data_IF_729537588697
#
_entry.id   IF_729537588697
#
_cell.length_a   1.000
_cell.length_b   1.000
_cell.length_c   1.000
_cell.angle_alpha   90.00
_cell.angle_beta   90.00
_cell.angle_gamma   90.00
#
_symmetry.space_group_name_H-M   'P 1'
#
loop_
_entity.id
_entity.type
_entity.pdbx_description
1 polymer ?
#
# COMPACT_ATOMS: atom_id res chain seq x y z
N UNK A 1 48.82 -4.59 32.29
CA UNK A 1 48.55 -4.90 30.81
C UNK A 1 48.27 -3.77 29.79
N UNK A 2 49.12 -2.67 29.21
CA UNK A 2 48.82 -1.66 28.05
C UNK A 2 48.30 -2.41 26.72
N UNK A 3 47.00 -2.41 26.73
CA UNK A 3 47.11 -3.37 25.32
C UNK A 3 47.17 -1.82 24.33
N UNK A 4 47.98 -1.70 23.63
CA UNK A 4 48.31 -0.72 22.79
C UNK A 4 47.28 -1.02 21.42
N UNK A 5 46.63 0.04 20.82
CA UNK A 5 45.89 -0.21 19.72
C UNK A 5 46.50 -0.94 18.47
N UNK A 6 46.52 -2.14 17.82
CA UNK A 6 47.42 -2.03 16.93
C UNK A 6 46.95 -0.82 15.11
N UNK A 7 47.89 -0.58 14.81
CA UNK A 7 47.97 0.41 13.71
C UNK A 7 46.95 0.18 12.60
N UNK A 8 46.08 -1.30 12.05
CA UNK A 8 45.05 -1.62 11.45
C UNK A 8 43.99 -1.89 11.91
N UNK A 9 43.67 -1.72 13.39
CA UNK A 9 42.47 -2.11 13.70
C UNK A 9 41.54 -0.83 13.57
N UNK A 10 41.86 0.08 13.24
CA UNK A 10 41.24 1.56 12.98
C UNK A 10 40.77 1.32 11.45
N UNK A 11 41.34 1.06 10.66
CA UNK A 11 40.96 1.11 9.39
C UNK A 11 40.50 -0.06 9.22
N UNK A 12 40.37 -1.45 9.62
CA UNK A 12 39.40 -2.04 9.35
C UNK A 12 38.21 -1.88 10.24
N UNK A 13 37.71 -1.51 11.11
CA UNK A 13 36.53 -0.84 11.70
C UNK A 13 35.95 0.22 10.45
N UNK A 14 37.00 0.82 9.45
CA UNK A 14 36.26 2.02 9.14
C UNK A 14 35.74 1.49 7.81
N UNK A 15 36.63 0.51 7.39
CA UNK A 15 36.06 -0.47 6.18
C UNK A 15 34.52 -1.54 6.04
N UNK A 16 34.37 -2.11 7.47
CA UNK A 16 33.62 -2.67 7.95
C UNK A 16 31.85 -1.45 8.28
N UNK A 17 32.47 -0.09 8.66
CA UNK A 17 31.24 0.45 8.58
C UNK A 17 31.02 1.07 7.15
N UNK A 18 31.65 1.48 6.48
CA UNK A 18 31.71 1.82 4.60
C UNK A 18 30.92 0.67 4.07
N UNK A 19 31.28 -0.35 4.10
CA UNK A 19 30.46 -1.67 3.64
C UNK A 19 28.97 -1.95 4.09
N UNK A 20 28.86 -1.46 5.53
CA UNK A 20 27.30 -1.11 6.40
C UNK A 20 26.89 0.14 5.64
N UNK A 21 27.06 1.05 5.89
CA UNK A 21 26.53 2.02 4.70
C UNK A 21 26.43 2.00 3.32
N UNK A 22 27.14 1.51 2.57
CA UNK A 22 27.30 0.80 1.51
C UNK A 22 25.53 -0.05 1.14
N UNK A 23 25.59 -1.00 1.66
CA UNK A 23 24.73 -1.63 1.94
C UNK A 23 23.47 -1.06 2.51
N UNK A 24 23.27 -0.27 3.18
CA UNK A 24 21.95 0.44 3.69
C UNK A 24 21.55 1.53 2.89
N UNK A 25 22.46 1.75 2.01
CA UNK A 25 22.57 2.95 0.55
C UNK A 25 21.86 2.21 -0.23
N UNK A 26 21.87 1.28 -0.82
CA UNK A 26 21.77 0.30 -1.60
C UNK A 26 20.11 -0.15 -1.01
N UNK A 27 19.67 -0.37 0.10
CA UNK A 27 18.74 -1.24 0.68
C UNK A 27 17.68 -0.13 0.51
N UNK A 28 18.06 1.17 0.67
CA UNK A 28 17.33 2.61 0.44
C UNK A 28 16.50 2.87 -0.81
N UNK A 29 17.88 2.66 -1.70
CA UNK A 29 17.75 2.90 -3.06
C UNK A 29 16.88 1.70 -3.42
N UNK A 30 16.82 0.67 -3.39
CA UNK A 30 15.64 -0.34 -3.70
C UNK A 30 14.62 -0.31 -3.19
N UNK A 31 14.44 0.41 -2.29
CA UNK A 31 13.12 0.49 -1.28
C UNK A 31 12.39 1.57 -2.17
N UNK A 32 13.19 2.34 -2.52
CA UNK A 32 12.29 3.87 -3.37
C UNK A 32 11.89 3.50 -4.87
N UNK A 33 13.07 2.37 -4.94
CA UNK A 33 12.22 2.28 -6.69
C UNK A 33 11.28 1.18 -6.86
N UNK A 34 11.29 0.27 -5.48
CA UNK A 34 9.76 -0.32 -5.45
C UNK A 34 8.77 0.33 -5.30
N UNK A 35 9.29 1.60 -4.08
CA UNK A 35 7.50 2.37 -4.36
C UNK A 35 7.29 3.42 -5.33
N UNK A 36 8.37 3.63 -6.51
CA UNK A 36 7.86 4.17 -7.41
C UNK A 36 7.46 3.41 -8.48
N UNK A 37 7.63 2.02 -8.49
CA UNK A 37 7.03 0.91 -9.08
C UNK A 37 5.77 0.62 -8.69
N UNK A 38 5.24 0.49 -7.44
CA UNK A 38 3.82 0.48 -6.86
C UNK A 38 3.19 1.34 -7.12
N UNK A 39 3.37 2.32 -6.80
CA UNK A 39 3.04 4.15 -7.66
C UNK A 39 2.14 4.30 -8.97
N UNK A 40 3.41 3.42 -9.96
CA UNK A 40 3.39 3.65 -11.31
C UNK A 40 1.91 2.26 -11.52
N UNK A 41 2.23 1.04 -11.00
CA UNK A 41 1.25 0.08 -10.92
C UNK A 41 0.07 0.57 -10.83
N UNK A 42 -0.03 1.16 -9.88
CA UNK A 42 -1.78 1.46 -9.02
C UNK A 42 -2.06 2.55 -9.83
N UNK A 43 -1.51 4.05 -10.61
CA UNK A 43 -1.97 4.31 -11.62
C UNK A 43 -2.12 3.54 -12.68
N UNK A 44 -1.94 2.81 -13.25
CA UNK A 44 -2.31 2.15 -14.53
C UNK A 44 -3.59 1.23 -13.86
N UNK A 45 -3.81 0.33 -12.91
CA UNK A 45 -4.81 -0.23 -12.42
C UNK A 45 -5.83 0.77 -11.91
N UNK A 46 -6.19 1.88 -12.00
CA UNK A 46 -6.87 2.90 -11.92
C UNK A 46 -6.98 3.39 -13.19
N UNK A 47 -6.64 3.55 -14.73
CA UNK A 47 -7.10 3.70 -15.71
C UNK A 47 -7.75 2.61 -16.34
N UNK A 48 -6.96 1.74 -16.23
CA UNK A 48 -7.70 0.33 -16.58
C UNK A 48 -9.25 -0.50 -16.12
N UNK A 49 -9.48 0.57 -14.82
CA UNK A 49 -10.88 0.12 -13.93
C UNK A 49 -11.93 1.51 -14.71
N UNK A 50 -10.95 2.58 -15.16
CA UNK A 50 -12.28 3.80 -15.71
C UNK A 50 -12.00 2.85 -17.28
N UNK A 51 -11.44 2.58 -17.84
CA UNK A 51 -11.79 2.04 -19.22
C UNK A 51 -12.24 0.88 -19.28
N UNK A 52 -12.16 0.11 -18.26
CA UNK A 52 -13.36 -1.29 -18.06
C UNK A 52 -14.58 -0.73 -17.77
N UNK A 53 -14.90 0.40 -17.07
CA UNK A 53 -16.35 1.15 -16.94
C UNK A 53 -17.09 2.09 -18.12
N UNK A 54 -15.85 2.48 -18.93
CA UNK A 54 -16.58 3.46 -20.40
C UNK A 54 -16.76 2.23 -21.33
N UNK A 55 -15.98 0.77 -21.43
CA UNK A 55 -16.49 -0.29 -21.79
C UNK A 55 -17.95 -0.36 -21.64
N UNK A 56 -17.93 -0.97 -20.33
CA UNK A 56 -19.34 -1.13 -19.70
C UNK A 56 -20.43 -0.38 -20.07
N UNK A 57 -20.48 0.87 -20.13
CA UNK A 57 -21.40 1.75 -20.23
C UNK A 57 -21.68 1.76 -21.80
N UNK A 58 -20.58 1.75 -22.75
CA UNK A 58 -20.61 1.85 -24.04
C UNK A 58 -21.39 0.36 -24.58
N UNK A 59 -21.15 -0.87 -24.05
CA UNK A 59 -21.66 -1.90 -24.04
C UNK A 59 -23.46 -2.00 -24.12
N UNK A 60 -23.36 -1.34 -23.11
CA UNK A 60 -25.02 -0.86 -22.11
C UNK A 60 -25.58 0.02 -23.35
N UNK A 61 -25.27 1.17 -23.68
CA UNK A 61 -25.56 2.05 -24.97
C UNK A 61 -25.76 1.08 -25.94
N UNK A 62 -24.75 0.07 -26.61
CA UNK A 62 -25.00 -0.17 -27.80
C UNK A 62 -26.38 -1.49 -27.80
N UNK A 63 -26.53 -2.37 -26.50
CA UNK A 63 -27.40 -3.25 -26.30
C UNK A 63 -28.86 -2.62 -26.35
N UNK A 64 -28.96 -1.69 -25.48
CA UNK A 64 -30.01 -0.63 -25.55
C UNK A 64 -30.55 0.02 -26.65
N UNK A 65 -29.25 0.28 -27.43
CA UNK A 65 -29.90 0.74 -29.39
C UNK A 65 -30.14 -0.12 -29.86
N UNK A 66 -29.72 -1.65 -29.66
CA UNK A 66 -29.87 -2.72 -30.78
C UNK A 66 -31.47 -3.18 -30.05
N UNK A 67 -31.89 -3.03 -28.83
CA UNK A 67 -33.20 -3.44 -28.40
C UNK A 67 -33.84 -2.81 -29.29
N UNK A 68 -34.33 -1.41 -29.08
CA UNK A 68 -34.76 -0.42 -29.99
C UNK A 68 -35.01 -1.17 -31.64
N UNK A 69 -34.06 -1.98 -32.07
CA UNK A 69 -34.23 -1.94 -33.74
C UNK A 69 -34.55 -3.49 -33.88
N UNK A 70 -34.70 -4.70 -33.03
CA UNK A 70 -34.79 -5.91 -33.34
C UNK A 70 -35.57 -5.92 -31.39
N UNK A 71 -36.81 -6.14 -32.16
CA UNK A 71 -38.28 -6.32 -30.82
C UNK A 71 -38.14 -7.49 -29.95
N UNK A 72 -37.14 -8.80 -30.49
CA UNK A 72 -36.88 -10.35 -30.18
C UNK A 72 -35.65 -10.54 -29.37
N UNK A 73 -34.91 -9.36 -29.04
CA UNK A 73 -33.32 -9.61 -28.50
C UNK A 73 -33.84 -10.14 -27.01
N UNK A 74 -33.48 -11.00 -26.25
CA UNK A 74 -33.74 -11.31 -25.09
C UNK A 74 -33.14 -10.25 -24.00
N UNK A 75 -33.80 -9.98 -22.91
CA UNK A 75 -33.20 -9.34 -21.97
C UNK A 75 -31.89 -9.35 -21.23
N UNK A 76 -30.63 -8.75 -21.60
CA UNK A 76 -29.36 -9.03 -21.15
C UNK A 76 -29.94 -8.79 -19.59
N UNK A 77 -29.54 -9.93 -18.92
CA UNK A 77 -29.22 -9.99 -17.47
C UNK A 77 -28.01 -9.16 -17.03
N UNK A 78 -27.79 -8.83 -16.54
CA UNK A 78 -26.43 -7.51 -16.15
C UNK A 78 -25.41 -8.72 -15.80
N UNK A 79 -24.30 -7.66 -15.70
CA UNK A 79 -22.64 -8.59 -15.82
C UNK A 79 -22.99 -9.39 -14.61
N UNK A 80 -22.78 -10.33 -14.47
CA UNK A 80 -22.20 -11.66 -14.03
C UNK A 80 -21.14 -11.71 -12.72
N UNK A 81 -21.44 -10.55 -11.61
CA UNK A 81 -20.59 -10.29 -11.05
C UNK A 81 -19.03 -11.34 -11.12
N UNK A 82 -18.13 -11.95 -11.35
CA UNK A 82 -17.35 -12.77 -10.50
C UNK A 82 -17.16 -12.77 -9.14
N UNK A 83 -17.72 -13.91 -8.62
CA UNK A 83 -17.44 -13.41 -7.07
C UNK A 83 -15.97 -14.20 -7.28
N UNK A 84 -15.54 -13.46 -7.11
CA UNK A 84 -14.02 -13.24 -6.60
C UNK A 84 -14.04 -13.67 -4.97
N UNK A 85 -14.23 -15.17 -4.33
CA UNK A 85 -13.65 -16.16 -3.85
C UNK A 85 -12.41 -15.95 -3.19
N UNK A 86 -12.17 -14.60 -3.07
CA UNK A 86 -10.56 -14.75 -2.35
C UNK A 86 -10.31 -13.43 -1.74
N UNK A 87 -11.25 -13.23 -0.86
CA UNK A 87 -11.45 -12.35 -0.04
C UNK A 87 -11.66 -13.25 1.78
N UNK A 88 -11.62 -14.18 1.52
CA UNK A 88 -12.04 -15.14 2.97
C UNK A 88 -10.57 -15.78 3.72
N UNK A 89 -9.65 -15.83 2.97
CA UNK A 89 -8.08 -16.29 3.71
C UNK A 89 -7.39 -15.41 4.39
N UNK A 90 -7.57 -14.29 4.11
CA UNK A 90 -7.19 -13.53 5.41
C UNK A 90 -7.71 -12.81 6.69
N UNK A 91 -8.55 -13.82 7.25
CA UNK A 91 -9.23 -13.50 8.50
C UNK A 91 -8.70 -15.18 9.64
N UNK A 92 -7.29 -14.61 9.61
CA UNK A 92 -6.63 -15.23 11.51
C UNK A 92 -5.20 -14.93 11.91
N UNK A 93 -5.19 -13.74 12.01
CA UNK A 93 -4.28 -13.07 13.33
C UNK A 93 -4.59 -13.43 14.57
N UNK A 94 -4.62 -14.45 15.66
CA UNK A 94 -4.67 -14.46 16.86
C UNK A 94 -4.65 -13.08 17.58
N UNK A 95 -5.80 -12.49 17.93
CA UNK A 95 -5.39 -11.32 19.25
C UNK A 95 -4.78 -12.10 20.41
N UNK A 96 -3.25 -11.53 20.60
CA UNK A 96 -2.82 -11.24 21.86
C UNK A 96 -3.34 -10.19 22.56
N UNK A 97 -4.55 -10.00 23.48
CA UNK A 97 -4.21 -10.25 25.02
C UNK A 97 -3.12 -9.21 25.32
N UNK A 98 -3.57 -7.69 25.82
CA UNK A 98 -4.48 -7.21 26.55
C UNK A 98 -3.40 -6.55 27.74
N UNK A 99 -3.37 -5.33 27.61
CA UNK A 99 -2.92 -4.93 29.38
C UNK A 99 -2.92 -3.03 28.90
N UNK A 100 -4.53 -3.06 29.85
CA UNK A 100 -4.32 -1.40 29.97
C UNK A 100 -4.75 -1.17 31.34
N UNK A 101 -3.51 -0.10 32.05
CA UNK A 101 -3.76 0.58 33.01
C UNK A 101 -4.37 1.63 32.68
N UNK A 102 -5.45 1.77 33.56
CA UNK A 102 -6.46 3.06 33.48
C UNK A 102 -5.29 4.37 34.62
N UNK A 103 -5.54 5.24 34.25
CA UNK A 103 -5.19 6.56 34.72
C UNK A 103 -6.08 7.82 34.07
N UNK A 104 -6.84 8.35 35.49
CA UNK A 104 -7.93 9.15 35.22
C UNK A 104 -7.15 10.58 36.12
N UNK A 105 -7.66 11.26 35.02
CA UNK A 105 -7.44 13.15 35.11
C UNK A 105 -6.78 13.70 34.49
N UNK A 106 -7.28 14.82 33.96
CA UNK A 106 -8.63 15.90 34.03
C UNK A 106 -8.55 17.28 33.43
N UNK A 107 -9.37 17.59 33.30
CA UNK A 107 -9.30 18.87 32.35
C UNK A 107 -8.64 20.16 32.89
N UNK A 108 -7.92 20.74 32.92
CA UNK A 108 -7.62 22.23 32.63
C UNK A 108 -6.67 22.75 31.89
N UNK A 109 -7.45 23.25 30.62
CA UNK A 109 -6.72 24.92 30.53
C UNK A 109 -5.89 25.84 30.44
N UNK A 110 -5.03 26.04 29.47
CA UNK A 110 -4.32 27.53 29.62
C UNK A 110 -4.37 27.64 28.36
N UNK A 111 -4.74 28.78 27.91
CA UNK A 111 -4.91 29.90 27.43
C UNK A 111 -3.80 30.71 27.16
N UNK A 112 -3.98 30.84 26.24
CA UNK A 112 -3.27 32.79 25.26
C UNK A 112 -1.97 33.05 26.38
N UNK A 113 -0.72 33.43 26.34
CA UNK A 113 0.10 34.86 26.92
C UNK A 113 0.18 35.48 25.17
N UNK A 114 -0.17 36.53 24.76
CA UNK A 114 0.65 37.43 24.11
C UNK A 114 1.05 38.52 25.17
N UNK A 115 1.85 39.03 25.82
CA UNK A 115 2.72 40.27 25.90
C UNK A 115 3.84 40.91 25.43
#
# INVERSE_FOLDING_TARGET
>A
MTTTPRPGAASALDELRAAYHEQLTRLAAERDAARRQARRAQAQADVARADLASLKSRVHELLNAAARHLPDLPAVEGPATPEIRAAEESRALPAAGGDTPSGKGGAADRSAQAA
#
